data_IF_962895063765
#
_entry.id   IF_962895063765
#
_cell.length_a   1.000
_cell.length_b   1.000
_cell.length_c   1.000
_cell.angle_alpha   90.00
_cell.angle_beta   90.00
_cell.angle_gamma   90.00
#
_symmetry.space_group_name_H-M   'P 1'
#
loop_
_entity.id
_entity.type
_entity.pdbx_description
1 polymer ?
#
# COMPACT_ATOMS: atom_id res chain seq x y z
N UNK A 1 -2.06 7.59 8.04
CA UNK A 1 -1.08 6.96 8.25
C UNK A 1 -1.16 6.63 9.59
N UNK A 2 -1.42 4.90 10.48
CA UNK A 2 -1.14 4.64 11.51
C UNK A 2 -0.23 3.28 12.07
N UNK A 3 0.29 3.34 12.96
CA UNK A 3 1.42 2.28 13.08
C UNK A 3 0.80 1.18 13.80
N UNK A 4 0.95 -0.23 13.54
CA UNK A 4 0.30 -1.45 13.93
C UNK A 4 1.13 -2.33 14.20
N UNK A 5 0.78 -3.40 15.15
CA UNK A 5 1.56 -4.24 15.88
C UNK A 5 1.14 -5.65 15.60
N UNK A 6 0.02 -5.71 14.71
CA UNK A 6 -1.10 -6.81 14.45
C UNK A 6 -0.09 -7.40 13.02
N UNK A 7 0.55 -6.89 12.55
CA UNK A 7 1.35 -7.60 11.16
C UNK A 7 2.87 -8.09 11.97
N UNK A 8 2.83 -9.51 11.70
CA UNK A 8 4.22 -10.29 11.39
C UNK A 8 5.34 -10.11 10.50
N UNK A 9 5.23 -10.80 9.36
CA UNK A 9 6.16 -10.69 8.40
C UNK A 9 5.59 -9.80 7.00
N UNK A 10 4.70 -8.88 7.44
CA UNK A 10 4.17 -7.55 6.33
C UNK A 10 4.59 -6.12 6.93
N UNK A 11 4.94 -5.64 5.89
CA UNK A 11 5.63 -4.33 6.57
C UNK A 11 4.54 -3.33 6.11
N UNK A 12 3.61 -3.41 5.45
CA UNK A 12 2.36 -2.51 5.66
C UNK A 12 1.51 -3.51 4.93
N UNK A 13 -0.33 -2.75 5.49
CA UNK A 13 -1.60 -2.85 5.20
C UNK A 13 -2.08 -1.30 5.01
N UNK A 14 -3.38 -1.76 4.43
CA UNK A 14 -3.93 -0.69 3.86
C UNK A 14 -5.69 -1.20 4.29
N UNK A 15 -6.24 -0.43 5.17
CA UNK A 15 -7.85 -1.06 5.87
C UNK A 15 -8.92 0.53 5.59
N UNK A 16 -9.69 0.43 5.69
CA UNK A 16 -11.00 1.21 5.35
C UNK A 16 -11.51 1.91 6.39
N UNK A 17 -11.74 2.63 6.96
CA UNK A 17 -12.91 2.73 8.37
C UNK A 17 -14.21 1.86 8.25
N UNK A 18 -15.07 1.95 8.99
CA UNK A 18 -16.17 1.04 8.93
C UNK A 18 -17.23 1.77 8.42
N UNK A 19 -17.29 3.04 8.17
CA UNK A 19 -18.58 3.98 7.91
C UNK A 19 -18.26 4.03 5.86
N UNK A 20 -16.46 3.94 5.74
CA UNK A 20 -16.62 4.30 4.71
C UNK A 20 -16.63 3.52 3.09
N UNK A 21 -16.53 3.68 1.93
CA UNK A 21 -16.48 2.66 1.10
C UNK A 21 -15.30 1.51 1.21
N UNK A 22 -15.64 0.30 1.51
CA UNK A 22 -14.56 -0.21 1.80
C UNK A 22 -14.27 -0.78 0.02
N UNK A 23 -13.40 -2.13 -0.55
CA UNK A 23 -12.95 -1.99 -1.42
C UNK A 23 -13.91 -3.54 -2.12
N UNK A 24 -14.75 -4.13 -1.18
CA UNK A 24 -15.31 -5.03 -1.75
C UNK A 24 -16.85 -4.27 -2.14
N UNK A 25 -17.21 -3.39 -1.88
CA UNK A 25 -18.11 -2.61 -2.05
C UNK A 25 -17.74 -1.62 -3.46
N UNK A 26 -16.60 -1.13 -3.46
CA UNK A 26 -16.48 -0.56 -5.06
C UNK A 26 -16.45 -1.36 -5.89
N UNK A 27 -15.99 -2.54 -5.65
CA UNK A 27 -16.06 -3.89 -6.96
C UNK A 27 -17.32 -3.95 -7.35
N UNK A 28 -18.27 -4.51 -5.77
CA UNK A 28 -20.11 -4.50 -6.50
C UNK A 28 -20.47 -3.58 -7.12
N UNK A 29 -20.08 -2.18 -6.95
CA UNK A 29 -20.53 -1.14 -7.61
C UNK A 29 -19.93 -0.49 -9.50
N UNK A 30 -18.72 -1.73 -9.61
CA UNK A 30 -18.03 -1.23 -10.71
C UNK A 30 -18.99 -2.50 -11.52
N UNK A 31 -19.23 -3.86 -10.66
CA UNK A 31 -19.83 -5.03 -11.29
C UNK A 31 -21.51 -4.68 -12.11
N UNK A 32 -21.83 -3.52 -11.32
CA UNK A 32 -23.50 -3.12 -11.73
C UNK A 32 -23.43 -2.06 -12.23
N UNK A 33 -22.12 -1.39 -13.76
CA UNK A 33 -21.53 -0.42 -13.92
C UNK A 33 -22.12 1.11 -13.49
N UNK A 34 -21.90 0.76 -11.89
CA UNK A 34 -21.95 2.45 -11.61
C UNK A 34 -20.57 3.08 -11.72
N UNK A 35 -21.24 4.63 -11.55
CA UNK A 35 -19.77 5.05 -11.20
C UNK A 35 -18.99 4.53 -9.61
N UNK A 36 -17.96 4.14 -9.42
CA UNK A 36 -17.46 3.85 -8.48
C UNK A 36 -16.61 4.96 -7.59
N UNK A 37 -17.27 5.30 -6.21
CA UNK A 37 -16.54 6.26 -5.72
C UNK A 37 -14.98 5.71 -4.87
N UNK A 38 -14.49 6.49 -4.85
CA UNK A 38 -12.91 6.59 -4.18
C UNK A 38 -12.91 5.98 -3.19
N UNK A 39 -12.17 4.87 -3.13
CA UNK A 39 -11.78 3.98 -1.67
C UNK A 39 -11.10 5.16 -0.82
N UNK A 40 -11.02 5.37 0.33
CA UNK A 40 -10.33 6.11 1.06
C UNK A 40 -9.60 5.37 1.88
N UNK A 41 -8.47 4.75 1.88
CA UNK A 41 -7.35 3.72 2.52
C UNK A 41 -6.99 4.48 3.81
N UNK A 42 -7.03 3.33 5.02
CA UNK A 42 -5.73 3.88 5.81
C UNK A 42 -4.50 3.12 5.51
N UNK A 43 -3.35 4.09 5.51
CA UNK A 43 -2.60 3.11 5.36
C UNK A 43 -1.49 3.14 6.70
N UNK A 44 -1.48 1.59 6.84
CA UNK A 44 -0.98 1.26 8.31
C UNK A 44 0.39 0.67 7.49
N UNK A 45 1.60 0.99 8.94
CA UNK A 45 2.57 0.59 8.78
C UNK A 45 3.46 -0.43 9.85
N UNK A 46 3.99 -1.53 10.19
CA UNK A 46 4.52 -2.39 10.68
C UNK A 46 5.89 -1.11 11.08
N UNK A 47 6.23 -1.53 12.24
CA UNK A 47 7.04 -0.36 12.79
C UNK A 47 8.08 -1.61 13.11
N UNK A 48 7.87 -2.36 13.24
CA UNK A 48 8.62 -3.44 13.44
C UNK A 48 9.84 -4.34 12.26
N UNK A 49 9.24 -3.96 11.20
CA UNK A 49 9.28 -4.80 9.88
C UNK A 49 10.52 -3.84 9.46
N UNK A 50 11.62 -4.88 9.27
CA UNK A 50 13.00 -4.54 8.81
C UNK A 50 12.43 -3.58 7.37
N UNK A 51 11.66 -3.85 6.27
CA UNK A 51 11.92 -3.08 5.38
C UNK A 51 10.89 -1.42 5.40
N UNK A 52 10.20 -1.33 7.12
CA UNK A 52 9.50 0.13 7.20
C UNK A 52 10.86 0.58 8.11
N UNK A 53 11.82 0.12 9.02
CA UNK A 53 12.57 0.49 9.43
C UNK A 53 13.90 1.19 8.53
N UNK A 54 13.87 0.27 7.22
CA UNK A 54 15.01 1.05 6.49
C UNK A 54 14.45 1.91 5.81
N UNK A 55 13.28 1.80 5.41
CA UNK A 55 12.74 3.12 4.90
C UNK A 55 13.29 4.35 5.94
N UNK A 56 12.60 4.36 6.90
CA UNK A 56 12.48 5.67 8.03
C UNK A 56 14.24 6.00 8.13
N UNK A 57 14.99 5.01 8.18
CA UNK A 57 16.53 5.15 8.46
C UNK A 57 17.61 6.06 6.86
N UNK A 58 16.28 5.85 5.87
CA UNK A 58 16.49 6.95 4.40
C UNK A 58 16.76 7.73 4.63
N UNK A 59 17.92 8.94 4.67
CA UNK A 59 17.63 10.20 4.67
C UNK A 59 17.65 10.59 3.53
N UNK A 60 18.03 10.54 2.37
CA UNK A 60 17.66 10.99 0.68
C UNK A 60 15.94 10.71 0.54
N UNK A 61 15.59 12.14 0.55
CA UNK A 61 14.02 11.98 0.31
C UNK A 61 13.14 11.12 -1.14
N UNK A 62 14.05 11.56 -2.00
CA UNK A 62 13.82 10.48 -2.81
C UNK A 62 13.49 9.14 -3.28
N UNK A 63 14.35 8.73 -2.23
CA UNK A 63 15.01 6.90 -2.18
C UNK A 63 13.61 6.87 -1.11
N UNK A 64 13.83 7.30 -0.16
CA UNK A 64 12.33 7.37 0.85
C UNK A 64 11.03 7.85 0.62
N UNK A 65 10.79 8.27 -0.77
CA UNK A 65 9.47 8.54 -1.53
C UNK A 65 9.77 6.71 -1.81
N UNK A 66 10.22 6.32 -2.81
CA UNK A 66 10.52 4.78 -3.58
C UNK A 66 10.29 3.91 -2.49
N UNK A 67 10.67 3.66 -1.28
CA UNK A 67 10.55 2.83 -0.06
C UNK A 67 8.55 2.64 -0.12
N UNK A 68 8.23 4.66 0.45
CA UNK A 68 6.85 4.46 0.64
C UNK A 68 6.08 4.07 -0.71
N UNK A 69 6.43 4.49 -1.52
CA UNK A 69 5.70 3.67 -2.38
C UNK A 69 5.34 2.68 -3.00
N UNK A 70 6.45 1.65 -2.68
CA UNK A 70 6.68 0.51 -2.74
C UNK A 70 5.84 -0.01 -1.67
N UNK A 71 5.36 0.02 -0.58
CA UNK A 71 5.41 -0.45 0.31
C UNK A 71 3.41 -0.22 0.51
N UNK A 72 3.43 1.24 -0.18
CA UNK A 72 1.62 1.20 -0.61
C UNK A 72 1.47 0.33 -1.47
N UNK A 73 2.10 0.25 -2.44
CA UNK A 73 1.37 -0.70 -3.95
C UNK A 73 1.70 -1.94 -3.06
N UNK A 74 2.29 -2.45 -2.41
CA UNK A 74 2.58 -3.56 -1.56
C UNK A 74 0.83 -4.51 -0.90
N UNK A 75 0.82 -3.01 -0.39
CA UNK A 75 -0.88 -2.61 0.63
C UNK A 75 -2.09 -3.25 0.24
N UNK A 76 -1.91 -2.44 -1.09
CA UNK A 76 -3.17 -2.30 -2.20
C UNK A 76 -3.43 -2.75 -3.14
N UNK A 77 -2.59 -4.11 -3.37
CA UNK A 77 -2.23 -5.02 -4.21
C UNK A 77 -2.41 -6.14 -3.41
N UNK A 78 -2.16 -6.37 -2.17
CA UNK A 78 -3.21 -7.09 -1.12
C UNK A 78 -4.23 -7.04 -1.07
N UNK A 79 -4.87 -6.19 -0.89
CA UNK A 79 -6.35 -5.42 -0.31
C UNK A 79 -7.07 -5.58 -2.25
N UNK A 80 -6.84 -5.14 -2.63
CA UNK A 80 -7.49 -4.81 -4.11
C UNK A 80 -7.63 -6.34 -5.23
N UNK A 81 -6.18 -6.91 -5.24
CA UNK A 81 -5.94 -8.02 -5.87
C UNK A 81 -5.07 -8.14 -7.01
N UNK A 82 -4.74 -6.23 -7.66
CA UNK A 82 -4.59 -5.88 -8.57
C UNK A 82 -4.02 -3.96 -8.94
N UNK A 83 -3.29 -3.77 -9.07
CA UNK A 83 -2.77 -2.85 -8.94
C UNK A 83 -2.97 -1.27 -10.27
N UNK A 84 -3.33 -0.57 -10.62
CA UNK A 84 -3.43 0.55 -11.94
C UNK A 84 -1.90 0.10 -12.67
N UNK A 85 -0.98 0.63 -11.89
CA UNK A 85 0.45 0.18 -12.98
C UNK A 85 1.31 -0.75 -12.05
N UNK A 86 0.83 -2.02 -12.79
CA UNK A 86 1.75 -3.09 -11.96
C UNK A 86 3.45 -2.92 -12.97
N UNK A 87 3.55 -2.24 -13.91
CA UNK A 87 4.90 -2.25 -14.10
C UNK A 87 5.73 -1.22 -13.80
N UNK A 88 5.32 -0.41 -13.35
CA UNK A 88 5.92 0.50 -12.45
C UNK A 88 5.88 0.13 -10.89
N UNK A 89 5.30 -1.01 -10.37
CA UNK A 89 5.69 -1.29 -8.66
C UNK A 89 6.62 -2.19 -9.44
N UNK A 90 6.86 -3.25 -10.13
CA UNK A 90 7.97 -4.51 -10.20
C UNK A 90 9.16 -3.10 -10.72
N UNK A 91 9.09 -2.12 -11.69
CA UNK A 91 10.47 -1.09 -11.58
C UNK A 91 10.83 -0.38 -10.15
N UNK A 92 9.80 -0.30 -9.70
CA UNK A 92 10.43 0.42 -8.47
C UNK A 92 10.94 -0.34 -7.62
N UNK A 93 10.36 -2.27 -7.33
CA UNK A 93 11.03 -2.98 -6.76
C UNK A 93 12.45 -3.29 -7.17
N UNK A 94 12.64 -3.26 -8.57
CA UNK A 94 13.73 -4.23 -9.06
C UNK A 94 14.91 -2.97 -8.77
N UNK A 95 14.54 -1.36 -9.00
CA UNK A 95 15.78 -0.31 -8.68
C UNK A 95 15.88 -0.53 -7.43
N UNK A 96 15.03 -0.67 -6.34
CA UNK A 96 15.43 -0.95 -4.92
C UNK A 96 16.40 -1.91 -4.58
N UNK A 97 16.18 -2.92 -5.55
CA UNK A 97 16.85 -4.48 -4.73
C UNK A 97 18.09 -4.19 -5.57
N UNK A 98 18.43 -3.47 -6.78
CA UNK A 98 19.93 -3.24 -6.49
C UNK A 98 20.44 -2.13 -5.74
N UNK A 99 19.98 -1.70 -5.08
CA UNK A 99 20.39 -0.19 -4.74
C UNK A 99 21.50 -0.11 -3.15
#
# INVERSE_FOLDING_TARGET
>A
MRLTHRLTDTPAIVTTDSNDMSTQMAKLFAAAGQEVPDVKYIFELNPEHALVKRAADTQDDAQFGEWVELLLDQALLAERGQLEDPNQFIRRMNQLLVS
#
